data_IF_215280939216
#
_entry.id   IF_215280939216
#
_cell.length_a   1.000
_cell.length_b   1.000
_cell.length_c   1.000
_cell.angle_alpha   90.00
_cell.angle_beta   90.00
_cell.angle_gamma   90.00
#
_symmetry.space_group_name_H-M   'P 1'
#
loop_
_entity.id
_entity.type
_entity.pdbx_description
1 polymer ?
#
# COMPACT_ATOMS: atom_id res chain seq x y z
N UNK A 1 -5.19 19.40 -9.26
CA UNK A 1 -4.76 18.33 -9.74
C UNK A 1 -4.27 17.62 -7.94
N UNK A 2 -4.18 16.91 -7.86
CA UNK A 2 -3.91 15.42 -6.68
C UNK A 2 -2.46 15.98 -6.65
N UNK A 3 -1.72 16.22 -5.42
CA UNK A 3 -0.38 16.08 -5.13
C UNK A 3 0.15 15.27 -5.33
N UNK A 4 1.12 15.09 -6.33
CA UNK A 4 1.98 13.63 -6.56
C UNK A 4 2.57 13.04 -5.85
N UNK A 5 2.03 13.28 -4.37
CA UNK A 5 2.54 12.27 -3.32
C UNK A 5 1.04 12.02 -2.54
N UNK A 6 -0.09 12.37 -2.92
CA UNK A 6 -0.92 11.68 -2.45
C UNK A 6 -1.64 10.47 -2.63
N UNK A 7 -2.75 9.86 -1.41
CA UNK A 7 -2.54 8.00 -2.06
C UNK A 7 -4.00 8.56 -3.16
N UNK A 8 -4.53 9.10 -3.22
CA UNK A 8 -5.33 8.85 -4.66
C UNK A 8 -4.86 9.14 -5.44
N UNK A 9 -3.56 10.08 -5.60
CA UNK A 9 -2.90 9.87 -6.86
C UNK A 9 -2.25 8.66 -7.51
N UNK A 10 -1.63 7.75 -6.18
CA UNK A 10 -0.94 6.56 -6.16
C UNK A 10 -2.11 5.33 -6.46
N UNK A 11 -3.51 5.70 -5.99
CA UNK A 11 -4.37 4.46 -6.12
C UNK A 11 -4.94 4.38 -7.37
N UNK A 12 -5.13 5.28 -7.88
CA UNK A 12 -5.55 5.58 -9.32
C UNK A 12 -4.59 5.19 -10.52
N UNK A 13 -2.92 5.81 -10.45
CA UNK A 13 -2.48 4.89 -10.63
C UNK A 13 -2.16 3.03 -10.87
N UNK A 14 -2.59 2.90 -9.73
CA UNK A 14 -2.42 1.23 -9.71
C UNK A 14 -3.43 1.11 -9.99
N UNK A 15 -5.07 0.84 -10.40
CA UNK A 15 -6.16 0.60 -10.76
C UNK A 15 -7.10 0.34 -9.67
N UNK A 16 -6.52 0.97 -8.13
CA UNK A 16 -7.16 0.17 -6.90
C UNK A 16 -7.90 1.33 -6.23
N UNK A 17 -7.88 2.80 -7.16
CA UNK A 17 -8.87 3.94 -6.92
C UNK A 17 -10.07 3.83 -6.20
N UNK A 18 -10.80 2.54 -6.74
CA UNK A 18 -12.13 1.70 -6.01
C UNK A 18 -12.00 1.58 -4.46
N UNK A 19 -10.83 1.02 -4.57
CA UNK A 19 -10.60 0.85 -3.00
C UNK A 19 -10.02 1.23 -2.41
N UNK A 20 -9.85 2.86 -2.55
CA UNK A 20 -8.38 3.57 -1.98
C UNK A 20 -10.05 3.67 -0.11
N UNK A 21 -11.40 3.90 0.12
CA UNK A 21 -11.79 4.00 1.41
C UNK A 21 -11.60 3.23 2.26
N UNK A 22 -11.67 1.68 1.40
CA UNK A 22 -11.32 0.10 2.03
C UNK A 22 -9.46 0.31 2.97
N UNK A 23 -8.63 0.55 1.85
CA UNK A 23 -7.51 0.98 2.72
C UNK A 23 -7.17 2.10 3.70
N UNK A 24 -8.21 3.18 3.22
CA UNK A 24 -7.94 4.10 4.77
C UNK A 24 -8.73 4.06 5.71
N UNK A 25 -9.79 3.09 5.82
CA UNK A 25 -9.66 2.56 6.94
C UNK A 25 -9.22 1.54 7.57
N UNK A 26 -8.47 0.56 6.94
CA UNK A 26 -7.26 -0.55 7.07
C UNK A 26 -6.07 0.05 7.78
N UNK A 27 -5.72 1.08 7.21
CA UNK A 27 -4.61 1.86 7.54
C UNK A 27 -5.00 2.39 8.82
N UNK A 28 -6.03 3.39 9.29
CA UNK A 28 -5.98 3.92 10.66
C UNK A 28 -6.49 2.85 11.36
N UNK A 29 -7.52 1.81 11.06
CA UNK A 29 -7.57 0.90 12.41
C UNK A 29 -5.81 -0.10 12.93
N UNK A 30 -5.63 -0.35 12.08
CA UNK A 30 -3.61 -0.82 11.83
C UNK A 30 -2.20 0.17 12.59
N UNK A 31 -2.59 1.24 12.29
CA UNK A 31 -2.13 2.54 12.99
C UNK A 31 -0.67 2.67 11.72
N UNK A 32 -1.02 2.23 10.22
CA UNK A 32 -0.41 2.41 9.06
C UNK A 32 -0.15 4.19 9.19
N UNK A 33 1.00 4.53 8.38
CA UNK A 33 0.56 5.93 7.89
C UNK A 33 0.77 6.25 6.59
N UNK A 34 0.65 7.31 5.81
CA UNK A 34 0.84 7.45 4.64
C UNK A 34 2.00 7.01 3.73
N UNK A 35 3.05 7.10 4.49
CA UNK A 35 4.06 6.88 3.98
C UNK A 35 4.47 5.05 3.23
N UNK A 36 3.87 4.96 4.46
CA UNK A 36 3.85 2.68 4.64
C UNK A 36 2.93 2.46 3.78
N UNK A 37 1.42 3.38 3.60
CA UNK A 37 0.64 3.00 2.82
C UNK A 37 0.73 3.40 0.95
N UNK A 38 1.80 4.36 0.44
CA UNK A 38 2.09 4.77 -0.47
C UNK A 38 3.23 3.31 -1.17
N UNK A 39 4.17 2.92 -0.56
CA UNK A 39 4.70 1.70 -0.79
C UNK A 39 3.99 0.51 -0.95
N UNK A 40 2.78 0.32 -0.18
CA UNK A 40 2.20 -0.50 0.35
C UNK A 40 1.50 -0.98 -1.23
N UNK A 41 0.48 0.22 -1.90
CA UNK A 41 -0.36 0.31 -2.82
C UNK A 41 0.39 -0.15 -3.89
N UNK A 42 2.05 0.10 -4.32
CA UNK A 42 2.72 0.14 -5.46
C UNK A 42 3.28 -1.49 -5.33
N UNK A 43 3.59 -1.86 -4.21
CA UNK A 43 3.71 -3.61 -4.22
C UNK A 43 2.20 -3.98 -4.39
N UNK A 44 1.12 -3.71 -4.02
CA UNK A 44 -0.12 -4.86 -4.43
C UNK A 44 -0.43 -4.53 -5.67
N UNK A 45 -0.08 -3.51 -6.74
CA UNK A 45 0.10 -3.36 -8.41
C UNK A 45 0.76 -4.39 -8.83
N UNK A 46 2.34 -4.45 -7.80
CA UNK A 46 3.03 -5.35 -9.07
C UNK A 46 2.88 -6.77 -8.10
N UNK A 47 1.93 -7.15 -7.27
CA UNK A 47 1.63 -8.17 -7.10
C UNK A 47 0.44 -8.79 -8.28
N UNK A 48 -0.45 -8.00 -8.08
CA UNK A 48 -1.69 -8.02 -9.45
C UNK A 48 -1.16 -7.71 -10.95
N UNK A 49 -0.32 -7.57 -10.93
CA UNK A 49 0.26 -7.27 -12.65
C UNK A 49 1.07 -9.02 -12.80
N UNK A 50 1.29 -9.97 -11.89
CA UNK A 50 1.93 -11.37 -11.88
C UNK A 50 0.81 -12.19 -11.57
N UNK A 51 0.30 -11.73 -10.64
CA UNK A 51 -0.71 -12.64 -9.92
C UNK A 51 -2.77 -12.16 -9.80
N UNK A 52 -3.55 -11.78 -10.55
CA UNK A 52 -4.47 -10.84 -10.53
C UNK A 52 -5.32 -11.81 -9.81
N UNK A 53 -6.12 -11.04 -9.48
CA UNK A 53 -7.48 -11.58 -8.22
C UNK A 53 -8.30 -12.25 -9.31
N UNK A 54 -8.84 -13.66 -8.60
CA UNK A 54 -9.02 -14.59 -9.79
C UNK A 54 -10.60 -14.81 -9.28
N UNK A 55 -11.13 -14.64 -7.93
CA UNK A 55 -12.64 -14.40 -7.68
C UNK A 55 -12.89 -12.80 -7.22
N UNK A 56 -12.74 -12.53 -5.68
CA UNK A 56 -12.98 -11.47 -4.84
C UNK A 56 -11.90 -10.62 -5.02
N UNK A 57 -11.73 -9.75 -5.73
CA UNK A 57 -10.91 -8.74 -5.93
C UNK A 57 -10.94 -8.02 -4.50
N UNK A 58 -11.66 -6.81 -3.85
CA UNK A 58 -11.82 -6.61 -2.23
C UNK A 58 -11.50 -7.26 -1.38
N UNK A 59 -11.87 -8.29 -1.30
CA UNK A 59 -11.07 -9.28 -0.24
C UNK A 59 -9.57 -10.05 -0.64
N UNK A 60 -9.19 -9.90 -1.86
CA UNK A 60 -7.99 -10.35 -2.71
C UNK A 60 -6.78 -8.86 -1.83
N UNK A 61 -7.68 -7.89 -2.08
CA UNK A 61 -6.93 -6.49 -2.25
C UNK A 61 -6.54 -6.27 -0.53
N UNK A 62 -7.78 -7.03 0.48
CA UNK A 62 -7.35 -6.45 1.97
C UNK A 62 -6.45 -7.51 2.48
N UNK A 63 -6.82 -8.77 2.19
CA UNK A 63 -5.31 -9.43 2.43
C UNK A 63 -4.25 -8.68 1.65
N UNK A 64 -3.53 -8.98 0.72
CA UNK A 64 -2.42 -8.43 0.45
C UNK A 64 -2.09 -6.87 0.84
N UNK A 65 -2.59 -5.89 0.23
CA UNK A 65 -2.83 -4.81 0.83
C UNK A 65 -2.34 -4.86 2.52
N UNK A 66 -3.08 -5.28 3.19
CA UNK A 66 -2.15 -6.11 4.48
C UNK A 66 -1.13 -6.23 4.71
N UNK A 67 -0.75 -7.55 4.08
CA UNK A 67 0.42 -8.01 4.05
C UNK A 67 1.81 -7.11 3.65
N UNK A 68 1.16 -6.34 2.85
CA UNK A 68 2.62 -5.23 2.18
C UNK A 68 2.44 -3.81 2.76
N UNK A 69 1.57 -3.57 3.56
CA UNK A 69 1.84 -2.38 4.62
C UNK A 69 2.54 -3.03 5.58
N UNK A 70 2.74 -4.14 5.91
CA UNK A 70 4.08 -4.69 7.31
C UNK A 70 5.05 -4.74 6.33
N UNK A 71 5.24 -5.20 4.94
CA UNK A 71 6.28 -5.45 4.49
C UNK A 71 7.35 -4.15 4.18
N UNK A 72 6.55 -2.71 3.71
CA UNK A 72 6.85 -1.44 3.86
C UNK A 72 6.93 -1.16 5.05
N UNK A 73 6.21 -1.03 5.84
CA UNK A 73 7.03 -0.48 7.75
C UNK A 73 8.21 -1.47 7.64
N UNK A 74 8.26 -2.62 7.64
CA UNK A 74 9.51 -3.00 8.25
C UNK A 74 10.69 -2.45 7.20
N UNK A 75 10.33 -2.77 5.54
CA UNK A 75 11.41 -1.96 4.92
C UNK A 75 11.92 -0.48 5.15
N UNK A 76 11.26 0.71 5.47
CA UNK A 76 11.38 1.60 5.89
C UNK A 76 12.07 1.93 7.58
N UNK A 77 11.84 1.37 8.17
CA UNK A 77 12.57 0.93 9.59
C UNK A 77 13.68 0.94 9.72
N UNK A 78 13.90 -0.63 8.44
CA UNK A 78 15.36 -1.22 8.33
C UNK A 78 16.05 0.13 7.25
N UNK A 79 15.29 0.83 6.26
CA UNK A 79 16.32 1.82 5.90
C UNK A 79 16.38 2.82 6.73
N UNK A 80 15.52 3.00 7.75
CA UNK A 80 16.17 4.41 8.80
C UNK A 80 17.21 3.66 9.86
N UNK A 81 17.53 2.81 10.08
CA UNK A 81 18.21 2.13 10.69
C UNK A 81 19.53 2.19 10.31
N UNK A 82 19.78 1.55 8.88
CA UNK A 82 20.74 1.84 8.09
C UNK A 82 21.40 2.82 8.16
N UNK A 83 20.40 3.94 8.09
CA UNK A 83 21.02 5.57 7.63
C UNK A 83 21.61 5.96 8.88
N UNK A 84 20.82 5.47 10.34
CA UNK A 84 21.41 5.96 11.79
C UNK A 84 22.82 5.62 12.02
N UNK A 85 22.99 4.74 11.09
CA UNK A 85 24.36 3.76 11.21
C UNK A 85 25.89 4.51 10.45
N UNK A 86 25.23 5.42 9.57
CA UNK A 86 26.44 6.27 8.07
C UNK A 86 26.32 7.53 8.68
#
# INVERSE_FOLDING_TARGET
MPKENSLEYYFAGTGFYDLLPVAVNLMRKLGFNQEEALEAICKVADKARVYPPTKNRETWFVIVFKEKLYEARADILAFRYKRSLL
#
